data_IF_309707584503
#
_entry.id   IF_309707584503
#
_cell.length_a   1.000
_cell.length_b   1.000
_cell.length_c   1.000
_cell.angle_alpha   90.00
_cell.angle_beta   90.00
_cell.angle_gamma   90.00
#
_symmetry.space_group_name_H-M   'P 1'
#
loop_
_entity.id
_entity.type
_entity.pdbx_description
1 polymer ?
#
# COMPACT_ATOMS: atom_id res chain seq x y z
N UNK A 1 -5.68 -27.35 45.17
CA UNK A 1 -6.49 -25.93 44.04
C UNK A 1 -5.44 -25.85 43.30
N UNK A 2 -6.22 -25.47 42.24
CA UNK A 2 -6.47 -25.77 40.73
C UNK A 2 -4.93 -24.77 40.63
N UNK A 3 -3.97 -25.30 39.54
CA UNK A 3 -2.96 -24.30 39.35
C UNK A 3 -3.10 -24.63 37.95
N UNK A 4 -3.84 -24.14 37.23
CA UNK A 4 -4.09 -24.03 35.49
C UNK A 4 -4.75 -22.29 35.52
N UNK A 5 -4.91 -21.53 36.39
CA UNK A 5 -5.63 -19.96 36.24
C UNK A 5 -3.95 -19.33 36.53
N UNK A 6 -3.70 -19.69 37.07
CA UNK A 6 -1.94 -19.43 37.64
C UNK A 6 -1.03 -19.43 36.29
N UNK A 7 -0.93 -20.90 36.05
CA UNK A 7 -0.03 -20.80 34.72
C UNK A 7 -0.53 -20.16 33.60
N UNK A 8 -1.39 -19.65 33.14
CA UNK A 8 -2.57 -18.90 32.43
C UNK A 8 -1.76 -17.21 32.36
N UNK A 9 -2.13 -17.15 33.40
CA UNK A 9 -2.15 -15.94 34.01
C UNK A 9 -0.46 -15.23 33.22
N UNK A 10 0.68 -16.42 33.88
CA UNK A 10 1.86 -15.95 33.83
C UNK A 10 1.99 -16.08 31.88
N UNK A 11 1.60 -17.44 31.10
CA UNK A 11 1.56 -17.20 30.13
C UNK A 11 1.05 -15.83 29.15
N UNK A 12 0.18 -15.28 29.88
CA UNK A 12 -0.39 -14.17 28.87
C UNK A 12 0.19 -12.84 29.37
N UNK A 13 0.91 -13.25 30.54
CA UNK A 13 2.02 -12.17 30.99
C UNK A 13 3.20 -12.43 30.33
N UNK A 14 4.05 -13.47 29.61
CA UNK A 14 4.75 -13.63 28.33
C UNK A 14 4.67 -13.23 27.55
N UNK A 15 3.57 -13.45 27.11
CA UNK A 15 3.12 -13.33 25.39
C UNK A 15 2.85 -11.67 25.69
N UNK A 16 2.43 -10.82 26.65
CA UNK A 16 2.29 -9.33 26.67
C UNK A 16 3.69 -8.90 26.36
N UNK A 17 4.24 -9.50 27.25
CA UNK A 17 5.79 -8.78 27.20
C UNK A 17 6.13 -8.64 26.24
N UNK A 18 6.38 -9.73 25.23
CA UNK A 18 7.26 -10.19 23.77
C UNK A 18 6.28 -9.43 23.23
N UNK A 19 4.95 -9.05 23.81
CA UNK A 19 4.81 -7.82 22.01
C UNK A 19 4.78 -6.79 22.41
N UNK A 20 5.14 -6.24 23.58
CA UNK A 20 4.95 -5.01 23.77
C UNK A 20 6.64 -4.55 23.71
N UNK A 21 7.54 -5.84 24.05
CA UNK A 21 8.93 -5.49 23.18
C UNK A 21 8.98 -5.42 21.68
N UNK A 22 8.37 -5.99 20.97
CA UNK A 22 7.87 -6.13 19.67
C UNK A 22 7.91 -4.81 19.68
N UNK A 23 6.56 -4.14 19.66
CA UNK A 23 5.93 -2.68 19.68
C UNK A 23 7.67 -1.49 19.95
N UNK A 24 8.09 -1.80 21.19
CA UNK A 24 9.23 -0.82 21.37
C UNK A 24 10.56 -0.92 20.44
N UNK A 25 10.87 -1.98 20.10
CA UNK A 25 12.02 -2.12 19.18
C UNK A 25 11.79 -2.07 17.49
N UNK A 26 10.49 -2.67 17.18
CA UNK A 26 10.51 -2.43 16.01
C UNK A 26 9.40 -1.15 15.79
N UNK A 27 9.49 -0.40 15.34
CA UNK A 27 8.70 0.40 14.79
C UNK A 27 7.55 0.43 13.52
N UNK A 28 6.42 0.96 13.99
CA UNK A 28 5.29 0.76 13.05
C UNK A 28 5.65 1.16 11.33
N UNK A 29 5.13 0.55 10.82
CA UNK A 29 5.43 1.38 8.98
C UNK A 29 5.37 3.17 9.17
N UNK A 30 4.47 3.32 9.69
CA UNK A 30 4.47 4.91 9.99
C UNK A 30 5.55 5.69 10.54
N UNK A 31 5.87 5.01 11.92
CA UNK A 31 6.72 5.51 12.49
C UNK A 31 8.25 5.26 11.73
N UNK A 32 8.62 4.47 11.23
CA UNK A 32 9.70 3.77 10.62
C UNK A 32 9.29 5.33 9.46
N UNK A 33 8.30 5.20 8.76
CA UNK A 33 8.61 6.74 7.81
C UNK A 33 8.72 7.90 8.52
N UNK A 34 8.56 8.27 9.44
CA UNK A 34 8.27 9.60 10.56
C UNK A 34 10.00 9.96 11.13
N UNK A 35 10.12 8.77 11.89
CA UNK A 35 11.42 8.67 12.11
C UNK A 35 12.53 8.27 11.20
N UNK A 36 12.32 7.49 10.18
CA UNK A 36 13.17 7.37 8.51
C UNK A 36 13.34 8.84 7.95
N UNK A 37 11.94 9.48 7.67
CA UNK A 37 11.94 11.01 6.76
C UNK A 37 12.79 11.70 7.54
N UNK A 38 12.83 12.20 8.93
CA UNK A 38 13.26 12.55 10.15
C UNK A 38 15.37 12.61 10.13
N UNK A 39 15.91 11.66 9.55
CA UNK A 39 17.38 11.13 9.39
C UNK A 39 17.56 10.60 7.86
N UNK A 40 16.78 10.42 7.41
CA UNK A 40 17.05 10.32 5.62
C UNK A 40 16.89 11.59 5.33
N UNK A 41 17.85 12.39 5.14
CA UNK A 41 18.46 12.77 3.98
C UNK A 41 17.16 13.13 3.02
N UNK A 42 17.23 14.60 2.37
CA UNK A 42 15.99 15.28 1.46
C UNK A 42 15.63 14.29 -0.15
N UNK A 43 16.98 13.77 -0.18
CA UNK A 43 17.00 12.76 -1.54
C UNK A 43 16.24 11.75 -1.58
N UNK A 44 16.04 11.24 -0.80
CA UNK A 44 15.14 10.10 -0.44
C UNK A 44 13.67 10.22 -0.52
N UNK A 45 12.88 11.78 0.00
CA UNK A 45 11.62 12.08 -0.29
C UNK A 45 11.15 12.46 -1.48
N UNK A 46 13.00 12.84 -2.06
CA UNK A 46 12.69 13.47 -3.99
C UNK A 46 12.46 12.10 -4.46
N UNK A 47 12.68 10.88 -4.07
CA UNK A 47 12.66 9.63 -4.77
C UNK A 47 11.73 8.85 -4.86
N UNK A 48 11.06 9.02 -3.33
CA UNK A 48 9.20 8.58 -2.92
C UNK A 48 8.71 9.61 -3.82
N UNK A 49 8.58 10.89 -3.68
CA UNK A 49 7.65 11.97 -4.74
C UNK A 49 7.71 11.47 -6.38
N UNK A 50 8.69 11.34 -7.06
CA UNK A 50 9.39 10.43 -7.97
C UNK A 50 8.31 9.40 -8.80
N UNK A 51 8.08 8.07 -7.45
CA UNK A 51 7.91 6.82 -7.77
C UNK A 51 6.30 6.98 -7.32
N UNK A 52 6.23 8.10 -6.61
CA UNK A 52 4.36 8.26 -6.68
C UNK A 52 4.11 8.55 -7.54
N UNK A 53 4.58 9.30 -8.40
CA UNK A 53 4.07 9.88 -9.47
C UNK A 53 4.22 9.64 -10.40
N UNK A 54 4.79 8.13 -10.60
CA UNK A 54 5.29 7.30 -11.71
C UNK A 54 4.06 6.31 -11.92
N UNK A 55 3.66 5.91 -10.58
CA UNK A 55 2.58 5.36 -10.30
C UNK A 55 1.28 5.64 -10.52
N UNK A 56 1.01 6.91 -10.11
CA UNK A 56 -0.40 7.61 -10.29
C UNK A 56 -0.18 7.49 -12.11
N UNK A 57 0.89 7.96 -12.73
CA UNK A 57 0.52 7.91 -14.44
C UNK A 57 0.55 6.46 -14.89
N UNK A 58 0.94 5.55 -14.46
CA UNK A 58 0.90 3.83 -14.85
C UNK A 58 -0.22 3.69 -14.49
N UNK A 59 -1.00 4.03 -13.11
CA UNK A 59 -2.61 3.67 -12.83
C UNK A 59 -3.85 4.60 -14.22
N UNK A 60 -3.62 5.14 -14.19
CA UNK A 60 -4.29 6.19 -15.47
C UNK A 60 -4.25 5.56 -16.66
N UNK A 61 -2.80 5.11 -16.89
CA UNK A 61 -2.98 4.40 -17.85
C UNK A 61 -3.24 2.86 -18.15
N UNK A 62 -3.20 2.14 -17.37
CA UNK A 62 -3.89 0.82 -16.56
C UNK A 62 -5.74 1.04 -16.83
N UNK A 63 -6.49 2.09 -16.74
CA UNK A 63 -7.75 2.37 -16.55
C UNK A 63 -8.14 2.56 -18.07
N UNK A 64 -6.88 3.04 -19.10
CA UNK A 64 -7.45 3.61 -19.96
C UNK A 64 -7.19 2.12 -21.49
N UNK A 65 -5.76 1.32 -20.45
CA UNK A 65 -6.30 0.27 -21.28
C UNK A 65 -7.50 -0.98 -21.07
N UNK A 66 -8.09 -1.28 -19.07
CA UNK A 66 -8.75 -1.81 -18.69
C UNK A 66 -10.36 -1.65 -19.71
N UNK A 67 -10.23 -0.51 -20.10
CA UNK A 67 -11.80 0.51 -20.71
C UNK A 67 -11.76 -0.32 -22.47
N UNK A 68 -10.42 0.03 -22.64
CA UNK A 68 -10.16 -0.66 -24.15
C UNK A 68 -10.40 -1.57 -24.63
N UNK A 69 -9.64 -2.59 -23.52
CA UNK A 69 -9.71 -4.27 -23.26
C UNK A 69 -11.48 -4.75 -22.88
N UNK A 70 -12.32 -3.77 -22.07
CA UNK A 70 -14.04 -3.89 -22.58
C UNK A 70 -14.55 -3.99 -23.37
N UNK A 71 -14.19 -3.10 -24.03
CA UNK A 71 -14.80 -2.88 -25.76
C UNK A 71 -14.16 -3.55 -26.60
N UNK A 72 -15.07 -4.32 -27.13
CA UNK A 72 -14.42 -5.20 -28.60
C UNK A 72 -13.99 -4.21 -29.88
N UNK A 73 -14.70 -3.24 -30.26
CA UNK A 73 -15.05 -2.00 -31.45
C UNK A 73 -13.11 -1.11 -30.73
N UNK A 74 -12.29 -1.51 -31.22
CA UNK A 74 -10.74 -0.48 -31.52
C UNK A 74 -11.33 0.87 -31.44
N UNK A 75 -11.26 1.96 -30.94
CA UNK A 75 -11.32 3.07 -30.67
C UNK A 75 -10.76 3.76 -32.19
N UNK A 76 -10.22 3.56 -33.03
CA UNK A 76 -9.51 4.15 -33.95
C UNK A 76 -10.20 4.20 -35.60
N UNK A 77 -11.97 2.93 -35.41
CA UNK A 77 -12.62 2.78 -36.29
C UNK A 77 -13.71 3.83 -36.07
N UNK A 78 -13.70 4.83 -36.95
CA UNK A 78 -14.90 5.35 -37.32
C UNK A 78 -15.51 4.78 -37.95
N UNK A 79 -16.87 3.96 -37.50
CA UNK A 79 -17.83 4.00 -38.33
C UNK A 79 -18.65 4.79 -38.93
N UNK A 80 -18.25 4.62 -40.16
CA UNK A 80 -18.53 5.74 -41.07
C UNK A 80 -20.10 6.29 -41.12
N UNK A 81 -20.45 7.62 -41.15
CA UNK A 81 -22.33 7.98 -40.84
C UNK A 81 -22.89 7.82 -41.68
N UNK A 82 -24.09 7.50 -42.00
CA UNK A 82 -24.68 7.65 -42.78
C UNK A 82 -25.03 8.87 -43.32
N UNK A 83 -24.33 9.24 -44.68
CA UNK A 83 -25.16 10.61 -45.12
C UNK A 83 -26.43 10.73 -45.92
N UNK A 84 -27.67 11.22 -45.17
CA UNK A 84 -28.62 10.76 -45.70
C UNK A 84 -28.69 11.76 -46.92
N UNK A 85 -29.09 10.33 -48.25
CA UNK A 85 -29.67 11.34 -49.57
C UNK A 85 -31.08 11.06 -49.57
#
# INVERSE_FOLDING_TARGET
>A
MSNYPKAFAIGLGIVGLGYALMLTTVPTEEELYKARLFKLSPELKKQYEQVKADETRRQAFSDVLRQAAANPDPMWIKKETPKNQ
#
